data_IF_102792935433
#
_entry.id   IF_102792935433
#
_cell.length_a   1.000
_cell.length_b   1.000
_cell.length_c   1.000
_cell.angle_alpha   90.00
_cell.angle_beta   90.00
_cell.angle_gamma   90.00
#
_symmetry.space_group_name_H-M   'P 1'
#
loop_
_entity.id
_entity.type
_entity.pdbx_description
1 polymer ?
#
# COMPACT_ATOMS: atom_id res chain seq x y z
N UNK A 1 19.07 15.41 -10.52
CA UNK A 1 18.48 14.40 -9.52
C UNK A 1 16.89 14.54 -9.58
N UNK A 2 16.14 13.80 -9.93
CA UNK A 2 14.76 13.46 -9.99
C UNK A 2 14.24 12.30 -8.54
N UNK A 3 13.27 13.44 -8.18
CA UNK A 3 12.68 12.48 -7.00
C UNK A 3 11.38 11.98 -7.12
N UNK A 4 11.18 10.55 -7.26
CA UNK A 4 9.87 10.33 -7.86
C UNK A 4 9.70 9.55 -6.60
N UNK A 5 7.88 9.88 -6.18
CA UNK A 5 7.19 9.02 -4.79
C UNK A 5 6.24 8.58 -5.47
N UNK A 6 6.40 7.28 -5.17
CA UNK A 6 4.94 6.56 -5.63
C UNK A 6 3.54 5.86 -4.24
N UNK A 7 3.03 6.72 -4.49
CA UNK A 7 1.58 6.16 -3.29
C UNK A 7 0.77 4.74 -3.85
N UNK A 8 0.98 3.83 -2.81
CA UNK A 8 -0.43 2.79 -3.10
C UNK A 8 -1.00 2.65 -1.99
N UNK A 9 -2.82 2.40 -2.92
CA UNK A 9 -3.78 2.72 -1.95
C UNK A 9 -5.01 1.83 -2.38
N UNK A 10 -5.96 1.19 -1.93
CA UNK A 10 -7.50 0.80 -1.99
C UNK A 10 -8.35 1.98 -2.65
N UNK A 11 -8.55 3.37 -1.72
CA UNK A 11 -9.63 3.66 -2.03
C UNK A 11 -9.00 5.12 -3.04
N UNK A 12 -9.38 4.94 -4.03
CA UNK A 12 -8.58 6.00 -5.04
C UNK A 12 -8.98 7.60 -5.05
N UNK A 13 -10.70 7.97 -4.36
CA UNK A 13 -10.38 9.29 -4.15
C UNK A 13 -9.61 9.88 -2.51
N UNK A 14 -9.28 9.36 -2.34
CA UNK A 14 -8.38 9.54 -0.47
C UNK A 14 -6.98 9.58 -1.62
N UNK A 15 -6.37 8.71 -2.88
CA UNK A 15 -5.42 8.68 -3.07
C UNK A 15 -5.31 10.07 -4.31
N UNK A 16 -6.22 10.25 -4.98
CA UNK A 16 -6.10 11.63 -5.84
C UNK A 16 -6.33 12.48 -4.93
N UNK A 17 -6.67 12.72 -3.79
CA UNK A 17 -6.29 14.15 -2.77
C UNK A 17 -5.46 14.18 -2.59
N UNK A 18 -4.43 13.15 -1.82
CA UNK A 18 -3.30 13.29 -1.13
C UNK A 18 -1.95 13.31 -2.41
N UNK A 19 -2.26 12.70 -3.62
CA UNK A 19 -1.60 13.34 -4.89
C UNK A 19 -1.49 14.43 -4.79
N UNK A 20 -2.63 15.09 -4.77
CA UNK A 20 -2.95 16.25 -5.54
C UNK A 20 -2.16 17.81 -4.52
N UNK A 21 -2.31 17.15 -3.04
CA UNK A 21 -1.54 17.82 -2.20
C UNK A 21 -0.27 17.52 -2.22
N UNK A 22 0.52 16.14 -2.30
CA UNK A 22 1.87 16.30 -2.84
C UNK A 22 2.31 17.38 -4.20
N UNK A 23 1.73 17.13 -4.42
CA UNK A 23 1.73 18.04 -6.15
C UNK A 23 1.51 19.44 -5.76
N UNK A 24 1.13 19.52 -4.83
CA UNK A 24 0.98 21.03 -4.11
C UNK A 24 2.20 21.92 -3.59
N UNK A 25 2.51 20.69 -2.63
CA UNK A 25 3.22 20.82 -1.85
C UNK A 25 5.23 20.54 -2.84
N UNK A 26 5.27 20.23 -3.41
CA UNK A 26 6.37 19.99 -4.57
C UNK A 26 7.28 21.31 -4.33
N UNK A 27 8.57 20.88 -3.86
CA UNK A 27 9.81 21.88 -4.42
C UNK A 27 10.20 21.83 -5.66
N UNK A 28 9.80 20.80 -6.51
CA UNK A 28 10.74 21.49 -8.06
C UNK A 28 9.43 20.81 -8.90
N UNK A 29 8.99 21.35 -10.02
CA UNK A 29 8.55 20.43 -11.18
C UNK A 29 9.24 19.37 -11.36
N UNK A 30 10.85 19.33 -11.21
CA UNK A 30 11.44 18.08 -11.57
C UNK A 30 10.91 16.50 -10.47
N UNK A 31 10.36 17.28 -9.55
CA UNK A 31 9.99 15.69 -8.91
C UNK A 31 8.67 15.21 -9.38
N UNK A 32 8.65 13.70 -9.47
CA UNK A 32 7.42 13.50 -10.38
C UNK A 32 6.54 12.69 -9.11
N UNK A 33 5.60 12.80 -8.87
CA UNK A 33 4.60 12.11 -7.89
C UNK A 33 3.74 10.92 -8.86
N UNK A 34 3.31 9.87 -8.35
CA UNK A 34 3.02 8.83 -9.02
C UNK A 34 1.89 8.33 -8.29
N UNK A 35 0.54 8.08 -8.02
CA UNK A 35 -0.50 7.42 -7.47
C UNK A 35 -0.93 6.71 -7.88
N UNK A 36 -1.11 5.43 -7.50
CA UNK A 36 -1.26 3.72 -8.16
C UNK A 36 -2.21 3.46 -7.39
N UNK A 37 -3.54 3.10 -7.41
CA UNK A 37 -4.90 2.53 -6.70
C UNK A 37 -4.38 0.90 -6.89
N UNK A 38 -4.28 0.35 -5.59
CA UNK A 38 -3.83 -1.14 -5.68
C UNK A 38 -4.29 -1.77 -4.92
N UNK A 39 -4.89 -2.98 -4.73
CA UNK A 39 -5.37 -3.52 -3.44
C UNK A 39 -4.16 -4.74 -2.60
N UNK A 40 -3.63 -4.18 -1.64
CA UNK A 40 -2.47 -5.12 -1.43
C UNK A 40 -2.99 -6.03 -0.79
N UNK A 41 -4.25 -6.53 -0.53
CA UNK A 41 -4.14 -8.18 0.20
C UNK A 41 -4.10 -8.65 -1.20
N UNK A 42 -3.92 -8.54 -2.22
CA UNK A 42 -3.60 -9.59 -3.30
C UNK A 42 -2.25 -8.92 -4.06
N UNK A 43 -1.71 -10.04 -3.42
CA UNK A 43 -0.28 -10.57 -3.85
C UNK A 43 0.06 -10.30 -5.48
N UNK A 44 -0.39 -11.06 -6.15
CA UNK A 44 -0.57 -10.85 -7.83
C UNK A 44 -0.67 -9.72 -8.14
N UNK A 45 -1.33 -8.65 -7.57
CA UNK A 45 -1.59 -7.54 -7.96
C UNK A 45 -0.93 -6.38 -7.53
N UNK A 46 0.05 -6.71 -6.17
CA UNK A 46 1.11 -5.86 -5.68
C UNK A 46 2.48 -6.11 -6.71
N UNK A 47 2.51 -7.08 -6.87
CA UNK A 47 3.76 -7.69 -8.06
C UNK A 47 3.82 -7.00 -9.11
N UNK A 48 2.47 -7.15 -10.13
CA UNK A 48 2.24 -6.59 -11.46
C UNK A 48 2.99 -5.08 -11.03
N UNK A 49 2.28 -4.54 -10.33
CA UNK A 49 2.36 -3.25 -10.05
C UNK A 49 3.97 -2.59 -9.73
N UNK A 50 4.41 -3.39 -8.60
CA UNK A 50 6.18 -2.81 -8.67
C UNK A 50 6.55 -3.19 -10.24
N UNK A 51 6.42 -4.00 -10.70
CA UNK A 51 6.96 -4.49 -11.62
C UNK A 51 6.84 -3.52 -13.18
N UNK A 52 5.65 -3.05 -13.01
CA UNK A 52 5.02 -1.88 -13.87
C UNK A 52 5.81 -0.62 -13.80
N UNK A 53 6.26 0.09 -12.23
CA UNK A 53 7.24 0.93 -12.37
C UNK A 53 8.52 1.29 -12.94
N UNK A 54 8.93 -0.03 -13.89
CA UNK A 54 10.00 -0.29 -14.92
C UNK A 54 11.27 0.42 -14.17
N UNK A 55 11.42 0.44 -12.85
CA UNK A 55 13.00 0.61 -11.86
C UNK A 55 12.78 0.35 -10.76
N UNK A 56 14.08 0.37 -10.12
CA UNK A 56 14.21 -0.62 -8.93
C UNK A 56 13.97 1.06 -7.76
N UNK A 57 13.01 0.66 -6.87
CA UNK A 57 12.75 2.11 -5.85
C UNK A 57 14.18 2.09 -4.79
N UNK A 58 14.73 3.71 -5.10
CA UNK A 58 15.87 3.49 -3.67
C UNK A 58 15.47 3.29 -2.18
N UNK A 59 14.02 3.74 -2.02
CA UNK A 59 13.67 3.63 -0.78
C UNK A 59 11.94 3.11 -0.88
N UNK A 60 11.38 2.03 -0.01
CA UNK A 60 10.21 1.73 0.19
C UNK A 60 9.62 1.75 1.47
N UNK A 61 8.37 2.40 1.79
CA UNK A 61 7.91 2.58 2.52
C UNK A 61 6.37 2.10 2.77
N UNK A 62 6.11 0.78 3.68
CA UNK A 62 5.30 0.11 4.23
C UNK A 62 4.49 0.55 5.29
N UNK A 63 3.47 1.56 5.00
CA UNK A 63 2.82 2.19 6.36
C UNK A 63 1.32 1.72 5.79
N UNK A 64 0.98 0.95 5.09
CA UNK A 64 -0.41 0.49 4.84
C UNK A 64 -0.52 -0.95 6.12
N UNK A 65 -1.69 -0.59 6.61
CA UNK A 65 -2.10 -1.75 7.69
C UNK A 65 -4.16 -1.79 7.82
N UNK A 66 -4.24 -3.00 7.99
CA UNK A 66 -5.95 -2.66 8.43
C UNK A 66 -5.96 -3.21 10.08
N UNK A 67 -6.75 -2.24 10.74
CA UNK A 67 -7.16 -2.23 11.80
C UNK A 67 -8.05 -3.45 12.33
N UNK A 68 -7.81 -4.39 13.23
CA UNK A 68 -8.88 -5.74 13.08
C UNK A 68 -10.42 -5.67 13.55
N UNK A 69 -10.81 -4.16 13.74
CA UNK A 69 -11.76 -3.99 13.45
C UNK A 69 -12.24 -2.94 12.45
N UNK A 70 -12.30 -2.75 11.71
CA UNK A 70 -12.79 -2.23 10.17
C UNK A 70 -13.70 -3.84 9.13
N UNK A 71 -14.86 -3.53 9.47
CA UNK A 71 -15.64 -4.36 8.68
C UNK A 71 -15.66 -4.71 7.29
N UNK A 72 -15.04 -6.26 7.78
CA UNK A 72 -14.39 -6.68 6.39
C UNK A 72 -13.03 -8.03 7.21
N UNK A 73 -13.12 -7.69 7.64
CA UNK A 73 -11.90 -9.13 8.16
C UNK A 73 -12.55 -10.47 8.64
N UNK A 74 -12.62 -11.09 7.97
CA UNK A 74 -13.11 -12.16 8.01
C UNK A 74 -11.70 -13.30 8.49
N UNK A 75 -11.25 -13.48 9.54
CA UNK A 75 -9.96 -14.46 10.04
C UNK A 75 -10.95 -15.70 9.45
N UNK A 76 -10.69 -16.12 8.45
CA UNK A 76 -10.93 -18.03 8.48
C UNK A 76 -10.11 -18.43 10.21
N UNK A 77 -11.23 -18.60 10.76
CA UNK A 77 -11.29 -19.37 11.91
C UNK A 77 -10.74 -20.92 11.67
N UNK A 78 -9.11 -20.94 11.97
CA UNK A 78 -8.87 -22.20 11.85
C UNK A 78 -9.18 -23.15 13.77
N UNK A 79 -9.73 -24.39 13.36
CA UNK A 79 -10.44 -24.29 14.78
C UNK A 79 -9.21 -24.69 15.42
N UNK A 80 -9.24 -23.96 16.81
CA UNK A 80 -8.38 -23.85 18.64
C UNK A 80 -7.41 -24.80 18.16
N UNK A 81 -6.39 -24.37 18.58
CA UNK A 81 -5.13 -24.51 19.16
C UNK A 81 -5.80 -25.21 20.84
N UNK A 82 -6.23 -25.66 21.31
CA UNK A 82 -6.81 -26.18 22.55
C UNK A 82 -5.18 -25.48 23.11
N UNK A 83 -5.09 -25.08 24.51
CA UNK A 83 -3.96 -25.08 25.08
C UNK A 83 -3.80 -26.27 26.25
N UNK A 84 -4.22 -27.29 26.33
CA UNK A 84 -4.13 -28.04 27.06
C UNK A 84 -3.64 -29.46 26.43
N UNK A 85 -2.87 -29.83 25.77
CA UNK A 85 -2.43 -31.26 25.23
C UNK A 85 -0.66 -31.04 25.37
N UNK A 86 0.11 -31.11 26.78
CA UNK A 86 1.10 -31.55 27.58
C UNK A 86 1.11 -31.52 28.72
N UNK A 87 0.50 -32.85 29.22
CA UNK A 87 0.81 -33.29 30.37
C UNK A 87 -0.02 -35.04 30.65
#
# INVERSE_FOLDING_TARGET
>A
MALQLAAKGRHKPTLEAAHQEVLTARKSTSQTVDAISVDLIKADNVDATLRSVGRVPDIVICSAGALPNTVGFSPRSHPALSPHAWR
#
